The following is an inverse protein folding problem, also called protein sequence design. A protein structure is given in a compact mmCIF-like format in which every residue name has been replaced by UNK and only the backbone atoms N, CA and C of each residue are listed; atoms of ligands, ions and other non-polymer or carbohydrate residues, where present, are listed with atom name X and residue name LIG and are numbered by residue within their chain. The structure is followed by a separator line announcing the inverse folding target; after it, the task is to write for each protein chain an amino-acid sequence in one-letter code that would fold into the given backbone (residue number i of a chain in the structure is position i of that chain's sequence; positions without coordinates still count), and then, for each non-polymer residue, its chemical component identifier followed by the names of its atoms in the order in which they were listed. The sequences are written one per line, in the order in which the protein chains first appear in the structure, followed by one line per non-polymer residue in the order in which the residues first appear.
data_IF_470191039770
#
_entry.id   IF_470191039770
#
_cell.length_a   1.000
_cell.length_b   1.000
_cell.length_c   1.000
_cell.angle_alpha   90.00
_cell.angle_beta   90.00
_cell.angle_gamma   90.00
#
_symmetry.space_group_name_H-M   'P 1'
#
loop_
_entity.id
_entity.type
_entity.pdbx_description
1 polymer ?
#
# COMPACT_ATOMS: atom_id res chain seq x y z
N UNK A 1 9.22 6.67 -12.73
CA UNK A 1 8.11 5.24 -12.79
C UNK A 1 9.29 4.38 -11.46
N UNK A 2 8.75 4.27 -10.79
CA UNK A 2 9.38 3.03 -9.55
C UNK A 2 8.61 1.63 -10.39
N UNK A 3 9.72 0.81 -9.47
CA UNK A 3 9.22 -0.58 -9.46
C UNK A 3 9.26 -1.27 -7.93
N UNK A 4 7.73 -1.53 -7.03
CA UNK A 4 8.08 -1.61 -5.63
C UNK A 4 7.65 -3.29 -5.39
N UNK A 5 7.80 -3.77 -4.38
CA UNK A 5 7.19 -4.99 -3.80
C UNK A 5 6.44 -4.35 -2.21
N UNK A 6 5.57 -5.16 -2.32
CA UNK A 6 4.15 -4.98 -1.21
C UNK A 6 4.60 -5.81 -0.19
N UNK A 7 4.57 -5.14 0.82
CA UNK A 7 4.45 -6.72 2.16
C UNK A 7 5.71 -7.15 2.31
N UNK A 8 6.67 -6.24 2.08
CA UNK A 8 8.19 -6.94 2.71
C UNK A 8 7.96 -7.24 4.35
N UNK A 9 8.51 -8.64 4.36
CA UNK A 9 8.58 -8.70 5.86
C UNK A 9 10.16 -9.59 5.97
N UNK A 10 11.27 -8.86 6.35
CA UNK A 10 12.54 -9.41 6.64
C UNK A 10 12.35 -10.78 7.86
N UNK A 11 11.78 -10.68 8.11
CA UNK A 11 11.54 -11.41 9.23
C UNK A 11 10.74 -12.98 9.50
N UNK A 12 10.29 -12.87 8.18
CA UNK A 12 9.33 -13.71 8.00
C UNK A 12 10.32 -14.37 6.53
N UNK A 13 10.64 -13.91 5.62
CA UNK A 13 11.47 -14.13 4.41
C UNK A 13 12.86 -13.20 4.55
N UNK A 14 14.23 -13.47 4.57
CA UNK A 14 14.96 -12.52 5.01
C UNK A 14 15.94 -12.54 3.67
N UNK A 15 15.81 -14.35 3.39
CA UNK A 15 16.49 -14.50 2.09
C UNK A 15 15.65 -13.92 0.97
N UNK A 16 14.30 -13.72 0.70
CA UNK A 16 13.58 -13.40 -0.47
C UNK A 16 14.11 -11.80 -0.16
N UNK A 17 13.74 -11.09 0.90
CA UNK A 17 13.98 -9.61 0.99
C UNK A 17 15.49 -9.67 0.44
N UNK A 18 16.60 -10.13 0.48
CA UNK A 18 18.37 -9.28 0.20
C UNK A 18 17.97 -10.32 -1.43
N UNK A 19 17.56 -10.85 -2.00
CA UNK A 19 17.56 -11.07 -3.58
C UNK A 19 16.64 -9.61 -4.30
N UNK A 20 15.84 -9.52 -3.63
CA UNK A 20 15.09 -8.38 -4.03
C UNK A 20 15.66 -6.98 -3.87
N UNK A 21 16.12 -7.18 -2.57
CA UNK A 21 17.12 -6.10 -2.52
C UNK A 21 18.70 -5.65 -3.32
N UNK A 22 18.87 -6.74 -3.91
CA UNK A 22 20.51 -6.70 -4.18
C UNK A 22 20.25 -7.13 -6.05
N UNK A 23 18.63 -6.89 -6.18
CA UNK A 23 18.37 -7.50 -7.78
C UNK A 23 18.34 -5.47 -8.26
N UNK A 24 18.29 -5.30 -9.59
CA UNK A 24 18.53 -3.85 -9.80
C UNK A 24 17.14 -3.36 -10.10
N UNK A 25 15.83 -4.25 -10.50
CA UNK A 25 14.87 -3.71 -10.67
C UNK A 25 13.70 -3.28 -9.46
N UNK A 26 14.23 -3.97 -8.50
CA UNK A 26 13.09 -2.99 -7.27
C UNK A 26 14.02 -2.09 -6.77
N UNK A 27 13.16 -0.51 -6.20
CA UNK A 27 13.90 0.55 -6.12
C UNK A 27 13.20 1.07 -4.90
N UNK A 28 11.86 0.36 -4.74
CA UNK A 28 10.96 0.48 -3.40
C UNK A 28 10.41 -0.43 -2.59
N UNK A 29 10.35 -0.43 -1.16
CA UNK A 29 9.85 -1.25 -0.43
C UNK A 29 8.86 -1.00 0.24
N UNK A 30 7.68 -1.85 0.43
CA UNK A 30 6.55 -1.68 1.56
C UNK A 30 6.61 -2.84 2.73
N UNK A 31 6.77 -1.80 3.71
CA UNK A 31 6.65 -2.67 5.01
C UNK A 31 5.37 -2.44 5.74
N UNK A 32 4.67 -3.52 6.35
CA UNK A 32 3.41 -3.81 6.82
C UNK A 32 3.93 -3.71 8.64
N UNK A 33 5.17 -4.27 8.69
CA UNK A 33 5.82 -4.57 10.10
C UNK A 33 5.67 -3.53 11.38
N UNK A 34 5.91 -3.78 12.34
CA UNK A 34 6.08 -2.89 13.50
C UNK A 34 7.56 -2.50 12.97
N UNK A 35 7.85 -0.81 13.07
CA UNK A 35 9.25 -0.99 12.90
C UNK A 35 10.12 -0.67 13.82
N UNK A 36 10.19 -1.19 14.95
CA UNK A 36 10.64 -1.24 16.41
C UNK A 36 11.51 -2.46 16.72
N UNK A 37 11.39 -3.29 16.34
CA UNK A 37 12.33 -3.87 16.48
C UNK A 37 13.85 -4.07 15.66
N UNK A 38 15.27 -4.68 16.08
CA UNK A 38 16.46 -4.74 15.46
C UNK A 38 16.07 -5.55 14.06
N UNK A 39 15.15 -6.44 13.51
CA UNK A 39 14.80 -6.55 12.29
C UNK A 39 15.05 -5.52 11.16
N UNK A 40 13.92 -4.76 12.37
CA UNK A 40 13.01 -3.23 10.43
C UNK A 40 14.22 -2.23 10.66
N UNK A 41 14.89 -2.49 12.09
CA UNK A 41 16.16 -1.29 11.34
C UNK A 41 17.42 -2.03 10.83
N UNK A 42 18.02 -3.47 10.86
CA UNK A 42 18.72 -3.69 10.25
C UNK A 42 17.94 -3.52 8.28
N UNK A 43 16.81 -4.35 7.86
CA UNK A 43 16.00 -3.50 6.83
C UNK A 43 16.40 -2.46 6.36
N UNK A 44 16.12 -1.65 7.55
CA UNK A 44 15.90 0.22 7.00
C UNK A 44 17.41 0.32 6.22
N UNK A 45 18.28 -0.13 7.01
CA UNK A 45 19.90 0.04 7.13
C UNK A 45 20.38 -0.77 5.79
N UNK A 46 19.95 -1.53 5.16
CA UNK A 46 19.94 -2.43 4.20
C UNK A 46 19.75 -1.74 3.23
N UNK A 47 18.36 -1.09 3.02
CA UNK A 47 17.59 -0.30 2.08
C UNK A 47 18.63 0.68 1.92
N UNK A 48 19.00 1.72 2.56
CA UNK A 48 19.63 2.96 2.87
C UNK A 48 21.01 2.81 2.14
N UNK A 49 21.39 1.92 2.22
CA UNK A 49 23.30 1.26 1.50
C UNK A 49 22.58 1.30 0.30
N UNK A 50 21.58 0.38 0.16
CA UNK A 50 21.45 -0.24 -2.04
C UNK A 50 21.03 1.38 -2.46
N UNK A 51 20.78 2.53 -1.40
CA UNK A 51 20.49 3.69 -2.12
C UNK A 51 18.41 3.54 -2.52
N UNK A 52 17.78 2.43 -2.10
CA UNK A 52 16.39 1.61 -2.21
C UNK A 52 15.67 2.82 -1.51
N UNK A 53 14.26 2.75 -1.64
CA UNK A 53 13.70 3.49 -0.85
C UNK A 53 12.21 2.75 0.22
N UNK A 54 11.49 2.93 0.90
CA UNK A 54 10.85 2.16 2.31
C UNK A 54 9.67 3.03 1.75
N UNK A 55 8.33 2.38 2.32
CA UNK A 55 7.02 2.93 2.43
C UNK A 55 6.95 2.17 4.21
N UNK A 56 6.91 3.02 4.97
CA UNK A 56 6.41 1.95 5.70
C UNK A 56 4.49 2.47 6.32
N UNK A 57 4.25 1.15 6.76
CA UNK A 57 2.83 1.46 7.37
C UNK A 57 3.06 2.23 8.63
N UNK A 58 1.95 2.65 8.66
CA UNK A 58 1.15 3.31 9.87
C UNK A 58 0.18 3.23 11.00
N UNK A 59 -0.41 1.95 9.78
CA UNK A 59 -2.09 1.10 10.30
C UNK A 59 -1.77 1.01 12.16
N UNK A 60 -0.93 0.06 12.61
CA UNK A 60 -0.79 0.12 14.07
C UNK A 60 -0.22 0.83 14.71
N UNK A 61 0.39 2.02 13.91
CA UNK A 61 0.54 3.43 14.80
C UNK A 61 -0.44 4.34 15.62
N UNK A 62 -1.57 4.10 14.48
CA UNK A 62 -2.86 5.06 14.94
C UNK A 62 -4.01 4.29 15.06
N UNK A 63 -3.83 3.08 14.41
CA UNK A 63 -5.47 1.89 14.68
C UNK A 63 -5.32 1.01 15.81
N UNK A 64 -6.25 0.52 15.74
CA UNK A 64 -6.12 -1.22 16.37
C UNK A 64 -7.57 -1.21 16.12
N UNK A 65 -7.54 -3.03 16.25
CA UNK A 65 -8.67 -3.57 15.80
C UNK A 65 -9.64 -3.48 17.15
N UNK A 66 -11.31 -3.62 16.76
CA UNK A 66 -12.15 -3.87 18.15
C UNK A 66 -12.26 -4.93 17.86
N UNK A 67 -12.70 -5.16 16.21
CA UNK A 67 -13.54 -6.47 15.50
C UNK A 67 -13.16 -6.66 14.46
N UNK A 68 -12.82 -7.85 13.89
CA UNK A 68 -12.36 -7.88 12.63
C UNK A 68 -13.54 -9.47 12.31
N UNK A 69 -14.09 -9.42 11.57
CA UNK A 69 -15.12 -10.86 11.16
C UNK A 69 -14.13 -10.95 9.61
N UNK A 70 -13.66 -11.76 9.34
CA UNK A 70 -13.11 -12.39 8.31
C UNK A 70 -13.86 -13.38 7.56
N UNK A 71 -15.00 -12.86 6.53
CA UNK A 71 -15.80 -13.99 5.93
C UNK A 71 -15.12 -14.24 4.81
N UNK A 72 -15.90 -15.87 5.17
CA UNK A 72 -14.79 -16.69 4.52
C UNK A 72 -15.63 -16.91 2.58
N UNK A 73 -16.16 -16.33 2.34
CA UNK A 73 -16.88 -16.66 1.39
C UNK A 73 -16.81 -15.23 0.02
N UNK A 74 -16.18 -15.36 -0.66
CA UNK A 74 -16.13 -14.97 -2.18
C UNK A 74 -17.67 -13.93 -2.37
N UNK A 75 -17.96 -12.88 -2.00
CA UNK A 75 -18.80 -12.20 -2.21
C UNK A 75 -19.94 -11.44 -1.28
N UNK A 76 -19.18 -12.04 -0.06
CA UNK A 76 -19.94 -11.91 1.18
C UNK A 76 -19.52 -10.99 2.34
N UNK A 77 -19.95 -9.91 2.67
CA UNK A 77 -19.97 -9.11 3.85
C UNK A 77 -18.53 -9.22 4.70
N UNK A 78 -17.32 -8.34 3.89
CA UNK A 78 -16.42 -7.93 5.15
C UNK A 78 -16.83 -6.90 5.98
N UNK A 79 -16.57 -7.02 7.20
CA UNK A 79 -16.88 -6.93 8.59
C UNK A 79 -15.57 -6.29 9.63
N UNK A 80 -14.81 -5.03 9.33
CA UNK A 80 -14.06 -4.86 10.69
C UNK A 80 -14.38 -3.38 11.14
N UNK A 81 -13.92 -3.34 12.02
CA UNK A 81 -14.13 -1.98 13.29
C UNK A 81 -12.83 -2.18 13.96
N UNK A 82 -12.31 -0.66 13.31
CA UNK A 82 -10.76 -0.66 13.03
C UNK A 82 -11.49 0.93 14.22
N UNK A 83 -10.44 1.57 15.22
CA UNK A 83 -10.62 2.60 15.56
C UNK A 83 -9.42 3.32 16.27
N UNK A 84 -9.12 4.26 16.36
CA UNK A 84 -7.78 5.23 16.91
C UNK A 84 -7.72 4.53 18.71
N UNK A 85 -6.46 4.68 18.51
CA UNK A 85 -5.63 4.18 19.54
C UNK A 85 -5.77 5.43 20.53
N UNK A 86 -5.78 4.90 21.74
CA UNK A 86 -6.03 6.02 23.03
C UNK A 86 -4.20 6.37 23.16
N UNK A 87 -4.06 7.64 22.66
CA UNK A 87 -2.81 8.51 22.70
C UNK A 87 -1.66 7.46 21.59
N UNK A 88 -2.45 7.95 20.18
CA UNK A 88 -1.84 7.91 18.86
C UNK A 88 -0.80 8.49 18.47
N UNK A 89 -1.37 9.78 18.98
CA UNK A 89 -0.13 11.05 18.38
C UNK A 89 1.37 11.07 18.87
N UNK A 90 1.00 10.35 20.53
CA UNK A 90 2.24 10.00 21.04
C UNK A 90 2.58 8.95 20.72
N UNK A 91 2.10 7.48 20.06
CA UNK A 91 2.55 6.59 19.47
C UNK A 91 3.42 6.89 18.21
N UNK A 92 2.44 7.48 17.09
CA UNK A 92 2.70 8.29 15.97
C UNK A 92 4.87 9.15 15.65
N UNK A 93 4.39 9.88 17.42
CA UNK A 93 5.68 11.15 17.35
C UNK A 93 7.12 10.27 17.70
N UNK A 94 6.92 8.76 18.44
CA UNK A 94 7.78 8.22 18.99
C UNK A 94 8.19 6.98 17.48
N UNK A 95 7.33 6.60 16.35
CA UNK A 95 7.73 5.86 15.64
C UNK A 95 8.81 6.63 14.47
N UNK A 96 8.30 7.92 14.71
CA UNK A 96 9.13 8.80 13.67
C UNK A 96 10.18 9.50 14.62
N UNK A 97 10.55 9.28 15.36
CA UNK A 97 11.41 9.86 16.47
C UNK A 97 12.47 8.02 16.04
N UNK A 98 12.10 7.17 16.40
CA UNK A 98 12.69 6.17 16.28
C UNK A 98 13.17 6.44 14.96
N UNK A 99 12.32 5.99 13.67
CA UNK A 99 12.79 6.31 12.69
C UNK A 99 14.25 7.33 12.19
N UNK A 100 14.45 8.25 12.82
CA UNK A 100 14.90 9.57 12.25
C UNK A 100 16.15 9.07 12.98
N UNK A 101 15.92 8.50 14.37
CA UNK A 101 17.07 8.03 15.09
C UNK A 101 17.82 7.31 14.67
N UNK A 102 17.19 6.46 13.52
CA UNK A 102 18.17 4.92 13.10
C UNK A 102 18.86 5.38 12.15
N UNK A 103 19.39 6.95 11.77
CA UNK A 103 20.44 7.38 10.45
C UNK A 103 19.76 7.19 9.18
N UNK A 104 18.97 6.26 9.12
CA UNK A 104 18.60 5.84 7.93
C UNK A 104 17.12 6.79 7.36
N UNK A 105 17.01 7.71 7.37
CA UNK A 105 15.53 8.45 7.71
C UNK A 105 15.67 8.94 6.51
N UNK A 106 16.94 9.21 5.29
CA UNK A 106 16.61 9.58 4.08
C UNK A 106 16.46 8.24 3.14
N UNK A 107 16.05 7.01 3.63
CA UNK A 107 15.58 6.06 3.07
C UNK A 107 14.24 5.71 2.93
N UNK A 108 13.56 6.59 4.18
CA UNK A 108 11.74 6.43 4.07
C UNK A 108 11.27 7.40 3.09
N UNK A 109 10.77 6.72 2.32
CA UNK A 109 9.95 7.66 1.29
C UNK A 109 8.95 8.32 1.76
N UNK A 110 8.01 7.63 2.73
CA UNK A 110 6.83 8.12 3.09
C UNK A 110 6.28 6.99 4.04
N UNK A 111 5.06 7.31 4.07
CA UNK A 111 3.90 6.44 5.21
C UNK A 111 2.84 5.76 4.15
N UNK A 112 2.61 4.53 4.94
CA UNK A 112 1.94 3.75 3.69
C UNK A 112 0.10 3.31 4.99
N UNK A 113 -0.93 3.15 3.71
CA UNK A 113 -1.76 2.50 4.67
C UNK A 113 -2.39 1.98 3.48
N UNK A 114 -3.32 0.80 4.19
CA UNK A 114 -3.98 -0.12 3.31
C UNK A 114 -5.36 -0.61 3.16
N UNK A 115 -6.31 -0.30 2.42
CA UNK A 115 -7.50 -0.17 2.16
C UNK A 115 -8.58 0.28 3.51
N UNK A 116 -8.08 1.71 4.00
CA UNK A 116 -8.46 2.23 5.07
C UNK A 116 -9.91 1.81 5.41
N UNK A 117 -10.80 2.34 4.50
CA UNK A 117 -12.20 2.44 4.55
C UNK A 117 -12.88 1.21 4.96
N UNK A 118 -12.10 0.26 3.74
CA UNK A 118 -12.48 -1.11 3.92
C UNK A 118 -12.06 -1.87 5.58
N UNK A 119 -10.95 -1.52 5.65
CA UNK A 119 -10.64 -2.03 7.26
C UNK A 119 -11.49 -1.68 8.54
N UNK A 120 -12.85 -0.93 8.03
CA UNK A 120 -13.79 0.05 9.01
C UNK A 120 -13.39 0.62 9.49
N UNK A 121 -12.02 2.01 9.24
CA UNK A 121 -11.41 3.10 9.60
C UNK A 121 -12.59 4.13 9.11
N UNK A 122 -12.95 5.21 10.08
CA UNK A 122 -13.73 6.40 9.08
C UNK A 122 -12.57 7.52 8.17
N UNK A 123 -13.92 8.09 7.67
CA UNK A 123 -12.97 8.85 6.73
C UNK A 123 -12.69 10.10 7.59
N UNK A 124 -12.94 10.87 8.74
CA UNK A 124 -12.56 11.61 9.56
C UNK A 124 -11.21 10.99 10.59
N UNK A 125 -11.53 9.95 10.99
CA UNK A 125 -9.88 9.64 11.53
C UNK A 125 -9.14 9.36 10.54
N UNK A 126 -9.30 8.35 9.75
CA UNK A 126 -8.17 8.73 8.52
C UNK A 126 -7.77 10.25 8.15
N UNK A 127 -8.52 11.08 7.84
CA UNK A 127 -8.07 12.53 7.36
C UNK A 127 -7.07 13.27 9.08
N UNK A 128 -7.98 12.84 9.87
CA UNK A 128 -7.16 13.06 10.89
C UNK A 128 -5.87 12.77 11.40
N UNK A 129 -5.66 11.47 10.64
CA UNK A 129 -4.25 11.09 11.06
C UNK A 129 -3.51 11.46 9.95
N UNK A 130 -4.01 11.34 9.02
CA UNK A 130 -3.25 11.92 7.42
C UNK A 130 -2.82 13.19 8.05
N UNK A 131 -3.29 14.49 8.16
CA UNK A 131 -3.09 15.51 8.38
C UNK A 131 -2.02 15.51 9.47
N UNK A 132 -2.01 14.85 10.28
CA UNK A 132 -0.70 14.82 11.39
C UNK A 132 0.18 14.62 10.46
N UNK A 133 0.52 13.32 10.21
CA UNK A 133 1.47 13.01 9.56
C UNK A 133 2.09 14.07 8.72
N UNK A 134 1.00 14.61 8.10
CA UNK A 134 1.63 15.38 7.08
C UNK A 134 2.34 16.80 7.89
N UNK A 135 2.13 17.48 8.90
CA UNK A 135 2.27 18.31 9.85
C UNK A 135 3.42 17.89 10.53
N UNK A 136 3.98 16.52 10.75
CA UNK A 136 5.10 16.27 11.29
C UNK A 136 6.02 15.72 10.37
N UNK A 137 6.04 15.40 8.92
CA UNK A 137 6.82 14.87 7.88
C UNK A 137 6.15 15.41 7.06
N UNK A 138 6.44 17.07 6.93
CA UNK A 138 5.53 17.53 5.49
C UNK A 138 7.22 17.03 4.09
N UNK A 139 7.86 17.02 4.06
CA UNK A 139 9.06 16.48 3.30
C UNK A 139 8.64 14.84 2.77
N UNK A 140 7.49 13.88 3.65
CA UNK A 140 7.47 12.78 2.96
C UNK A 140 6.29 12.83 2.82
N UNK A 141 6.04 11.34 2.08
CA UNK A 141 4.71 11.14 0.92
C UNK A 141 4.09 10.47 1.84
N UNK A 142 2.55 10.27 1.60
CA UNK A 142 1.59 9.66 2.49
C UNK A 142 0.93 8.76 1.19
N UNK A 143 1.07 7.89 1.43
CA UNK A 143 0.30 6.55 0.20
C UNK A 143 -0.74 5.59 0.66
N UNK A 144 -1.92 5.56 -0.14
CA UNK A 144 -2.82 5.15 0.50
C UNK A 144 -3.19 3.80 -1.13
N UNK A 145 -3.37 2.89 -0.54
CA UNK A 145 -3.98 1.80 -1.39
C UNK A 145 -5.37 1.87 -1.17
N UNK A 146 -6.35 2.14 -2.16
CA UNK A 146 -8.17 2.20 -1.32
C UNK A 146 -8.41 0.65 -2.38
N UNK A 147 -9.38 0.24 -1.51
CA UNK A 147 -10.44 -1.04 -1.83
C UNK A 147 -11.02 -0.58 -3.51
N UNK A 148 -11.40 -1.29 -4.21
CA UNK A 148 -12.27 -1.22 -5.09
C UNK A 148 -13.76 -0.83 -4.85
N UNK A 149 -14.60 -1.21 -3.77
CA UNK A 149 -15.46 -0.94 -3.55
C UNK A 149 -15.62 0.73 -2.67
N UNK A 150 -14.40 0.96 -2.33
CA UNK A 150 -14.45 2.50 -2.16
C UNK A 150 -14.65 3.57 -3.66
N UNK A 151 -13.52 2.94 -4.58
CA UNK A 151 -13.26 3.70 -5.74
C UNK A 151 -14.43 3.36 -6.47
N UNK A 152 -14.76 2.37 -7.21
CA UNK A 152 -15.58 1.70 -8.23
C UNK A 152 -16.72 0.78 -7.63
N UNK A 153 -17.47 1.60 -7.12
CA UNK A 153 -18.87 0.50 -6.13
C UNK A 153 -19.61 -0.21 -7.25
N UNK A 154 -19.78 0.68 -8.16
CA UNK A 154 -20.49 -0.32 -9.60
C UNK A 154 -19.65 -1.33 -9.97
N UNK A 155 -18.32 -1.51 -9.74
CA UNK A 155 -17.46 -2.66 -10.32
C UNK A 155 -17.55 -3.92 -9.24
N UNK A 156 -17.59 -2.97 -7.63
CA UNK A 156 -17.74 -3.98 -6.63
C UNK A 156 -18.15 -3.70 -5.37
N UNK A 157 -18.63 -4.45 -4.68
CA UNK A 157 -19.63 -3.42 -3.29
C UNK A 157 -18.97 -4.51 -2.19
N UNK A 158 -18.89 -3.50 -1.28
CA UNK A 158 -18.34 -4.51 0.11
C UNK A 158 -19.83 -3.50 1.50
N UNK A 159 -19.76 -4.49 2.33
CA UNK A 159 -21.09 -3.63 2.89
C UNK A 159 -20.12 -2.54 3.90
N UNK A 160 -21.11 -1.53 4.37
CA UNK A 160 -20.24 -0.44 5.15
C UNK A 160 -19.26 0.39 4.16
N UNK A 161 -18.67 0.18 3.15
CA UNK A 161 -18.06 0.79 2.71
C UNK A 161 -18.32 2.18 1.94
N UNK A 162 -18.35 3.15 1.99
CA UNK A 162 -18.65 4.69 1.31
C UNK A 162 -17.46 4.85 0.07
N UNK A 163 -17.95 5.01 -1.34
CA UNK A 163 -17.08 5.53 -1.64
C UNK A 163 -16.58 6.84 -1.38
N UNK A 164 -14.73 6.88 -2.05
CA UNK A 164 -14.39 8.28 -1.27
C UNK A 164 -14.31 9.19 -2.29
N UNK A 165 -14.14 10.11 -1.16
CA UNK A 165 -14.61 11.55 -1.64
C UNK A 165 -13.04 12.69 -2.00
N UNK A 166 -13.10 13.63 -2.03
CA UNK A 166 -11.77 14.92 -2.50
C UNK A 166 -11.18 14.61 -1.10
N UNK A 167 -11.95 14.66 -0.22
CA UNK A 167 -11.66 14.79 1.67
C UNK A 167 -10.77 13.85 1.89
N UNK A 168 -10.80 12.38 1.03
CA UNK A 168 -9.92 11.44 1.16
C UNK A 168 -8.40 11.23 0.76
N UNK A 169 -8.77 12.24 -0.30
CA UNK A 169 -7.19 12.24 -0.79
C UNK A 169 -6.33 14.18 -0.04
N UNK A 170 -7.00 14.48 0.57
CA UNK A 170 -6.57 16.10 1.12
C UNK A 170 -5.01 16.09 1.47
N UNK A 171 -4.79 14.94 1.94
CA UNK A 171 -3.25 15.18 2.43
C UNK A 171 -2.49 14.14 1.70
N UNK A 172 -2.81 13.25 0.90
CA UNK A 172 -2.26 12.44 -0.23
C UNK A 172 -1.53 12.74 -0.87
N UNK A 173 -0.80 11.73 -1.21
CA UNK A 173 0.90 12.20 -2.13
C UNK A 173 0.75 11.49 -3.30
N UNK A 174 0.42 9.87 -2.77
CA UNK A 174 0.56 9.09 -3.80
C UNK A 174 -0.87 7.85 -3.44
N UNK A 175 -1.38 7.53 -4.50
CA UNK A 175 -2.90 6.95 -4.17
C UNK A 175 -2.46 5.62 -5.14
N UNK A 176 -3.45 4.54 -5.02
CA UNK A 176 -3.22 3.27 -5.74
C UNK A 176 -4.64 2.41 -5.44
N UNK A 177 -5.11 1.39 -6.16
CA UNK A 177 -5.96 0.49 -6.19
C UNK A 177 -5.61 -0.31 -6.07
N UNK A 178 -5.88 -1.36 -5.44
CA UNK A 178 -5.56 -3.21 -5.87
C UNK A 178 -7.12 -3.98 -6.30
N UNK A 179 -6.44 -4.52 -7.67
CA UNK A 179 -7.87 -5.70 -8.25
C UNK A 179 -6.98 -7.06 -8.56
N UNK A 180 -7.15 -7.75 -7.82
CA UNK A 180 -6.40 -9.14 -8.52
C UNK A 180 -6.93 -10.02 -9.30
N UNK A 181 -7.75 -9.80 -10.01
CA UNK A 181 -8.80 -10.48 -11.47
C UNK A 181 -7.69 -10.39 -12.49
N UNK A 182 -8.06 -11.05 -13.51
CA UNK A 182 -7.53 -10.87 -14.95
C UNK A 182 -7.49 -9.35 -15.33
N UNK A 183 -6.37 -9.22 -16.12
CA UNK A 183 -6.71 -7.53 -16.29
C UNK A 183 -7.21 -7.14 -17.74
N UNK A 184 -7.84 -6.51 -17.82
CA UNK A 184 -8.95 -6.10 -18.50
C UNK A 184 -8.85 -4.32 -19.14
N UNK A 185 -10.61 -3.81 -19.54
CA UNK A 185 -10.74 -2.64 -19.73
C UNK A 185 -11.11 -1.81 -18.19
N UNK A 186 -11.30 -2.74 -17.31
CA UNK A 186 -11.77 -2.53 -15.81
C UNK A 186 -11.05 -1.12 -15.20
N UNK A 187 -9.84 -2.02 -15.71
CA UNK A 187 -8.62 -1.01 -15.12
C UNK A 187 -8.57 0.65 -15.28
N UNK A 188 -8.69 0.68 -16.37
CA UNK A 188 -8.37 2.11 -16.96
C UNK A 188 -9.94 2.65 -16.48
N UNK A 189 -11.05 2.23 -16.39
CA UNK A 189 -12.27 2.95 -15.60
C UNK A 189 -12.03 2.84 -14.23
N UNK A 190 -11.49 2.20 -13.17
CA UNK A 190 -11.06 2.32 -11.90
C UNK A 190 -10.49 3.02 -11.71
N UNK A 191 -9.05 3.56 -12.51
CA UNK A 191 -8.33 4.38 -12.42
C UNK A 191 -8.31 6.02 -12.44
N UNK A 192 -9.69 5.91 -13.72
CA UNK A 192 -9.81 7.01 -14.28
C UNK A 192 -11.31 7.36 -12.51
N UNK A 193 -11.97 6.74 -11.97
CA UNK A 193 -12.81 7.35 -11.12
C UNK A 193 -12.45 6.87 -10.02
N UNK A 194 -11.00 6.37 -9.30
CA UNK A 194 -10.09 7.18 -8.17
C UNK A 194 -9.34 8.47 -8.72
N UNK A 195 -9.45 8.90 -9.99
CA UNK A 195 -8.67 10.94 -9.99
C UNK A 195 -10.14 11.17 -10.14
N UNK A 196 -11.37 10.93 -10.54
CA UNK A 196 -12.31 11.78 -10.26
C UNK A 196 -12.78 11.91 -8.85
N UNK A 197 -13.08 10.79 -8.21
CA UNK A 197 -13.83 10.43 -6.93
C UNK A 197 -12.17 11.63 -6.08
N UNK A 198 -10.86 11.86 -6.01
CA UNK A 198 -10.14 12.12 -5.36
C UNK A 198 -10.03 13.86 -5.90
N UNK A 199 -11.05 14.49 -7.41
CA UNK A 199 -11.01 15.72 -6.94
C UNK A 199 -10.09 16.09 -8.47
N UNK A 200 -9.36 14.94 -9.07
CA UNK A 200 -8.85 15.06 -10.19
C UNK A 200 -7.32 15.92 -9.98
N UNK A 201 -7.29 15.64 -8.72
CA UNK A 201 -5.53 16.37 -8.72
C UNK A 201 -4.36 15.80 -9.29
N UNK A 202 -4.03 16.81 -10.19
CA UNK A 202 -3.19 16.60 -10.82
C UNK A 202 -1.06 16.10 -10.04
N UNK A 203 -1.15 16.71 -8.85
CA UNK A 203 -0.28 16.31 -7.90
C UNK A 203 0.11 14.91 -7.30
N UNK A 204 -0.89 14.28 -6.95
CA UNK A 204 -1.18 12.89 -6.93
C UNK A 204 -0.72 12.40 -7.70
N UNK A 205 0.48 10.97 -7.62
CA UNK A 205 1.31 10.16 -8.02
C UNK A 205 0.12 8.27 -8.05
N UNK A 206 -0.16 8.55 -9.15
CA UNK A 206 -0.95 7.27 -9.87
C UNK A 206 0.28 5.71 -9.50
N UNK A 207 -0.23 4.95 -8.43
CA UNK A 207 0.45 3.88 -8.93
C UNK A 207 0.06 2.67 -9.23
N UNK A 208 0.08 1.28 -9.50
CA UNK A 208 -0.85 0.41 -10.03
C UNK A 208 -0.31 -0.74 -8.92
N UNK A 209 -1.24 -1.71 -8.86
CA UNK A 209 -0.95 -2.71 -7.73
C UNK A 209 -0.85 -3.56 -8.61
N UNK A 210 -0.11 -4.33 -9.21
CA UNK A 210 -0.62 -5.58 -10.45
C UNK A 210 -0.77 -7.26 -9.50
N UNK A 211 -1.63 -8.00 -9.41
CA UNK A 211 -1.21 -9.01 -9.40
C UNK A 211 -0.33 -10.03 -9.95
N UNK A 212 0.87 -10.03 -9.15
CA UNK A 212 2.01 -10.92 -8.98
C UNK A 212 2.21 -11.91 -8.28
N UNK A 213 1.11 -12.81 -7.80
CA UNK A 213 0.95 -13.88 -7.19
C UNK A 213 0.00 -14.66 -7.60
N UNK A 214 -0.34 -16.29 -7.35
CA UNK A 214 -1.39 -17.37 -7.88
C UNK A 214 -2.43 -17.13 -6.61
N UNK A 215 -3.07 -15.94 -6.45
CA UNK A 215 -4.16 -15.61 -5.52
C UNK A 215 -5.02 -16.61 -5.84
N UNK A 216 -5.25 -17.42 -5.06
CA UNK A 216 -6.28 -19.24 -5.01
C UNK A 216 -6.24 -20.47 -5.85
N UNK A 217 -4.91 -20.26 -6.41
CA UNK A 217 -4.06 -21.49 -7.38
C UNK A 217 -4.67 -21.68 -8.54
N UNK A 218 -5.51 -20.20 -9.05
CA UNK A 218 -6.13 -20.20 -10.64
C UNK A 218 -5.11 -19.64 -11.22
N UNK A 219 -4.44 -18.89 -11.29
CA UNK A 219 -3.50 -17.60 -11.43
C UNK A 219 -2.56 -18.56 -12.37
N UNK A 220 -1.78 -18.70 -13.67
CA UNK A 220 -0.38 -18.72 -13.77
C UNK A 220 0.30 -17.82 -14.11
N UNK A 221 1.78 -18.17 -14.39
CA UNK A 221 2.81 -16.69 -14.41
C UNK A 221 2.66 -16.09 -15.89
N UNK A 222 1.46 -16.39 -17.03
CA UNK A 222 1.08 -15.55 -18.40
C UNK A 222 -0.18 -14.60 -17.58
N UNK A 223 -0.74 -14.91 -16.46
CA UNK A 223 -1.90 -13.95 -16.12
C UNK A 223 -0.91 -12.72 -15.44
N UNK A 224 0.20 -13.18 -14.74
CA UNK A 224 0.62 -12.19 -13.63
C UNK A 224 1.90 -11.37 -14.66
N UNK A 225 2.11 -12.19 -15.66
CA UNK A 225 2.92 -11.12 -17.03
C UNK A 225 1.44 -10.18 -17.71
N UNK A 226 0.96 -10.80 -17.95
CA UNK A 226 -0.78 -9.87 -18.40
C UNK A 226 -0.73 -8.86 -17.44
N UNK A 227 -1.24 -8.88 -16.16
CA UNK A 227 -1.40 -7.69 -15.20
C UNK A 227 -0.41 -6.96 -14.94
N UNK A 228 1.08 -7.41 -15.10
CA UNK A 228 2.01 -6.43 -15.07
C UNK A 228 2.43 -5.45 -16.08
N UNK A 229 2.22 -6.13 -17.32
CA UNK A 229 2.40 -5.09 -18.40
C UNK A 229 1.11 -4.53 -19.03
N UNK A 230 0.00 -4.78 -18.48
CA UNK A 230 -1.26 -4.18 -18.85
C UNK A 230 -1.05 -3.18 -17.78
N UNK A 231 -0.90 -2.96 -16.22
CA UNK A 231 -0.52 -2.28 -15.10
C UNK A 231 0.39 -0.81 -15.62
N UNK A 232 1.77 -1.70 -16.24
CA UNK A 232 2.73 -0.59 -16.96
C UNK A 232 2.17 -0.25 -18.29
N UNK A 233 1.54 -0.38 -19.02
CA UNK A 233 0.91 0.32 -20.19
C UNK A 233 -0.06 1.41 -19.58
N UNK A 234 -0.69 1.29 -18.61
CA UNK A 234 -1.93 2.31 -18.15
C UNK A 234 -1.17 3.25 -17.39
N UNK A 235 0.19 2.68 -16.64
CA UNK A 235 1.40 4.28 -15.73
C UNK A 235 1.70 4.70 -16.93
N UNK A 236 2.03 4.35 -18.32
CA UNK A 236 2.54 5.61 -19.19
C UNK A 236 1.41 6.45 -19.47
N UNK A 237 0.80 6.35 -19.53
CA UNK A 237 -0.48 7.25 -19.98
C UNK A 237 -0.55 8.01 -18.26
N UNK A 238 -0.11 8.11 -17.55
CA UNK A 238 -0.61 8.72 -16.00
C UNK A 238 0.42 10.57 -16.78
N UNK A 239 0.16 11.39 -16.15
CA UNK A 239 0.53 12.68 -15.92
C UNK A 239 1.74 12.68 -15.14
N UNK A 240 1.66 12.13 -13.76
CA UNK A 240 2.05 11.72 -12.40
C UNK A 240 2.12 10.19 -12.49
N UNK A 241 2.90 9.85 -13.05
CA UNK A 241 2.78 7.98 -12.68
C UNK A 241 3.99 7.92 -11.49
N UNK A 242 3.47 7.07 -10.53
CA UNK A 242 3.93 6.67 -9.13
C UNK A 242 5.01 5.55 -9.24
N UNK A 243 4.55 4.25 -9.80
CA UNK A 243 5.11 3.25 -10.24
C UNK A 243 4.31 1.97 -10.35
N UNK A 244 4.56 0.61 -10.32
CA UNK A 244 4.29 -0.47 -9.83
C UNK A 244 4.76 -0.81 -8.61
N UNK A 245 3.39 -1.53 -7.84
CA UNK A 245 3.70 -1.93 -6.54
C UNK A 245 3.53 -3.38 -6.47
N UNK A 246 4.19 -4.09 -7.15
CA UNK A 246 3.78 -5.84 -6.99
C UNK A 246 3.26 -6.35 -5.68
N UNK A 247 2.62 -7.18 -5.60
CA UNK A 247 1.17 -7.30 -4.32
C UNK A 247 1.95 -8.67 -3.82
N UNK A 248 2.45 -8.86 -2.76
CA UNK A 248 2.72 -10.12 -1.77
C UNK A 248 3.50 -11.11 -2.65
N UNK A 249 4.80 -11.21 -2.93
CA UNK A 249 5.42 -11.88 -3.03
C UNK A 249 5.82 -13.38 -1.87
N UNK A 250 6.05 -12.85 -0.59
CA UNK A 250 5.72 -13.73 0.41
C UNK A 250 4.57 -14.43 0.83
N UNK A 251 3.74 -14.60 0.65
CA UNK A 251 2.24 -15.33 1.03
C UNK A 251 2.30 -16.71 0.13
N UNK A 252 2.90 -16.66 -0.63
CA UNK A 252 2.78 -17.79 -1.95
C UNK A 252 4.61 -18.40 -2.07
N UNK A 253 5.60 -19.06 -1.11
CA UNK A 253 6.40 -19.42 -0.93
C UNK A 253 6.64 -20.57 -2.17
N UNK A 254 5.86 -21.21 -2.42
CA UNK A 254 6.20 -22.33 -3.48
C UNK A 254 5.86 -21.56 -4.71
N UNK A 255 5.79 -20.58 -4.91
CA UNK A 255 5.55 -19.53 -6.31
C UNK A 255 6.94 -18.82 -6.54
N UNK A 256 7.55 -18.27 -5.67
CA UNK A 256 8.82 -17.85 -5.29
C UNK A 256 9.59 -18.45 -6.87
N UNK A 257 9.81 -19.55 -6.53
CA UNK A 257 10.53 -20.23 -7.68
C UNK A 257 10.40 -20.36 -9.14
N UNK A 258 9.02 -19.75 -9.48
CA UNK A 258 8.36 -19.47 -10.81
C UNK A 258 8.46 -18.02 -11.48
N UNK A 259 9.29 -16.85 -10.86
CA UNK A 259 9.76 -15.73 -10.84
C UNK A 259 10.81 -15.64 -11.01
#
# INVERSE_FOLDING_TARGET
MHFGIFHTALNIYPDVFYEMLNGDFVDVFLSEGEVEDQASAEMLKAIHEKGKKLYVSFFFWAYKHVYREMMVDVGSEYSARVVLRDGWQETVDAKIAFLRASGHWEAVEGFYIDEPLLNGITLEDFRTVTAYLRERCPDKRIFCCFSIAGVAPDVWTANNVKPITPEAGQYLTDVAFDMYHKFDEKYAYITSEMKRRLGNREDLRIWQVPCTMNYRGDKDEQHCLDHLNGCYELLKKEKNPGGLMCCTFYTCPAEVEAL
#
